data_IF_285678232211
#
_entry.id   IF_285678232211
#
_cell.length_a   1.000
_cell.length_b   1.000
_cell.length_c   1.000
_cell.angle_alpha   90.00
_cell.angle_beta   90.00
_cell.angle_gamma   90.00
#
_symmetry.space_group_name_H-M   'P 1'
#
loop_
_entity.id
_entity.type
_entity.pdbx_description
1 polymer ?
#
# COMPACT_ATOMS: atom_id res chain seq x y z
N UNK A 1 3.87 -19.17 1.54
CA UNK A 1 4.79 -19.31 2.91
C UNK A 1 5.42 -17.92 3.06
N UNK A 2 4.81 -16.94 4.09
CA UNK A 2 5.76 -15.69 4.08
C UNK A 2 6.68 -15.90 5.10
N UNK A 3 7.93 -15.76 4.24
CA UNK A 3 9.20 -15.62 4.83
C UNK A 3 9.36 -14.13 5.37
N UNK A 4 8.81 -14.09 6.90
CA UNK A 4 9.23 -13.02 7.94
C UNK A 4 10.73 -12.58 7.68
N UNK A 5 11.14 -11.85 7.26
CA UNK A 5 12.28 -11.07 7.20
C UNK A 5 13.01 -11.35 8.63
N UNK A 6 13.15 -12.54 9.65
CA UNK A 6 13.41 -12.22 11.29
C UNK A 6 14.96 -11.70 11.38
N UNK A 7 15.15 -10.42 11.71
CA UNK A 7 16.73 -9.82 12.15
C UNK A 7 17.37 -10.81 12.45
N UNK A 8 18.54 -10.84 12.58
CA UNK A 8 19.81 -11.72 13.78
C UNK A 8 19.66 -11.09 14.87
N UNK A 9 19.97 -11.36 15.95
CA UNK A 9 20.30 -10.93 17.65
C UNK A 9 21.01 -9.61 17.41
N UNK A 10 20.44 -8.93 17.93
CA UNK A 10 21.08 -6.93 18.26
C UNK A 10 21.10 -6.51 16.85
N UNK A 11 19.96 -7.04 15.81
CA UNK A 11 19.65 -6.15 14.83
C UNK A 11 17.73 -5.90 14.77
N UNK A 12 17.62 -4.83 13.99
CA UNK A 12 16.30 -4.63 14.37
C UNK A 12 15.27 -4.01 12.78
N UNK A 13 14.41 -4.85 12.13
CA UNK A 13 14.06 -4.38 10.80
C UNK A 13 13.88 -2.39 10.84
N UNK A 14 14.98 -2.07 9.32
CA UNK A 14 14.61 -1.08 8.86
C UNK A 14 13.36 -0.51 7.91
N UNK A 15 12.43 -0.47 7.96
CA UNK A 15 10.94 -0.24 7.22
C UNK A 15 12.30 0.89 6.19
N UNK A 16 12.82 1.55 6.07
CA UNK A 16 13.24 2.65 4.83
C UNK A 16 13.73 1.81 3.84
N UNK A 17 14.54 0.89 4.51
CA UNK A 17 15.52 0.09 3.61
C UNK A 17 15.29 -1.14 3.08
N UNK A 18 14.16 -1.60 4.00
CA UNK A 18 13.77 -2.69 4.27
C UNK A 18 14.86 -3.65 4.18
N UNK A 19 16.11 -3.65 5.33
CA UNK A 19 17.18 -4.47 5.78
C UNK A 19 17.42 -4.16 6.87
N UNK A 20 17.87 -5.33 7.70
CA UNK A 20 18.21 -5.21 8.92
C UNK A 20 18.80 -4.37 9.35
N UNK A 21 18.78 -3.48 10.23
CA UNK A 21 19.89 -2.29 11.32
C UNK A 21 20.33 -2.54 12.75
N UNK A 22 21.68 -2.51 12.98
CA UNK A 22 22.26 -2.65 14.29
C UNK A 22 21.09 -1.78 15.08
N UNK A 23 20.59 -2.81 16.33
CA UNK A 23 20.24 -1.79 17.69
C UNK A 23 20.86 -1.69 18.12
N UNK A 24 20.91 0.11 18.61
CA UNK A 24 21.87 1.06 19.42
C UNK A 24 20.93 1.47 20.51
N UNK A 25 19.61 1.52 20.32
CA UNK A 25 18.64 1.78 21.52
C UNK A 25 17.33 1.03 21.45
N UNK A 26 16.24 1.45 22.13
CA UNK A 26 15.12 0.75 22.22
C UNK A 26 14.27 1.28 21.38
N UNK A 27 14.25 2.70 21.20
CA UNK A 27 14.04 3.51 19.46
C UNK A 27 13.83 2.79 18.29
N UNK A 28 15.28 2.04 17.83
CA UNK A 28 15.47 1.98 16.91
C UNK A 28 14.79 0.60 16.58
N UNK A 29 13.91 -0.06 17.48
CA UNK A 29 12.72 -1.04 16.89
C UNK A 29 11.58 -0.04 16.87
N UNK A 30 11.16 -0.11 15.97
CA UNK A 30 10.01 1.12 15.27
C UNK A 30 8.74 -0.18 15.24
N UNK A 31 7.77 0.64 16.02
CA UNK A 31 5.95 -0.25 16.25
C UNK A 31 5.21 0.37 15.76
N UNK A 32 3.77 -0.16 15.87
CA UNK A 32 2.87 0.42 15.40
C UNK A 32 1.92 0.83 16.17
N UNK A 33 1.97 1.98 16.41
CA UNK A 33 1.03 3.36 17.76
C UNK A 33 -0.14 2.92 16.76
N UNK A 34 -0.81 2.22 17.66
CA UNK A 34 -2.49 2.28 17.09
C UNK A 34 -3.15 3.50 17.59
N UNK A 35 -3.87 4.20 16.68
CA UNK A 35 -4.85 5.38 17.15
C UNK A 35 -6.14 4.55 17.40
N UNK A 36 -7.23 5.11 18.41
CA UNK A 36 -8.45 5.06 18.86
C UNK A 36 -9.17 5.02 17.95
N UNK A 37 -8.86 6.22 17.44
CA UNK A 37 -10.24 6.99 16.24
C UNK A 37 -9.56 6.43 14.38
N UNK A 38 -8.58 5.48 14.25
CA UNK A 38 -7.81 4.80 12.98
C UNK A 38 -7.72 3.59 13.07
N UNK A 39 -8.43 2.53 12.25
CA UNK A 39 -8.29 1.59 11.56
C UNK A 39 -6.85 0.72 11.08
N UNK A 40 -6.41 2.05 10.58
CA UNK A 40 -4.93 1.40 9.99
C UNK A 40 -4.01 2.48 10.85
N UNK A 41 -3.13 2.12 10.93
CA UNK A 41 -1.90 2.80 11.40
C UNK A 41 -0.43 2.59 10.91
N UNK A 42 0.39 3.13 10.81
CA UNK A 42 1.51 3.51 9.77
C UNK A 42 2.38 2.63 10.42
N UNK A 43 3.31 2.22 10.28
CA UNK A 43 5.10 1.22 10.74
C UNK A 43 6.07 2.53 10.63
N UNK A 44 5.61 3.31 12.38
CA UNK A 44 6.78 4.35 12.53
C UNK A 44 6.36 5.71 10.74
N UNK A 45 7.25 5.80 10.15
CA UNK A 45 7.13 7.08 9.54
C UNK A 45 6.92 6.12 7.70
N UNK A 46 6.54 4.67 7.74
CA UNK A 46 6.72 4.15 6.73
C UNK A 46 5.75 4.33 6.03
N UNK A 47 5.51 4.37 4.61
CA UNK A 47 4.88 4.62 3.34
C UNK A 47 4.06 3.65 2.70
N UNK A 48 5.03 2.47 3.72
CA UNK A 48 4.93 1.15 2.94
C UNK A 48 4.24 0.05 3.10
N UNK A 49 4.60 0.44 4.78
CA UNK A 49 4.05 -1.23 5.67
C UNK A 49 3.08 -0.47 6.67
N UNK A 50 2.37 -0.67 6.92
CA UNK A 50 0.95 -0.34 7.87
C UNK A 50 0.27 -1.52 8.16
N UNK A 51 -0.07 -1.10 9.49
CA UNK A 51 -0.97 -2.08 10.54
C UNK A 51 -2.09 -2.25 10.60
N UNK A 52 -3.24 -3.13 10.22
CA UNK A 52 -4.65 -2.89 10.73
C UNK A 52 -4.55 -3.37 12.32
N UNK A 53 -5.35 -2.33 12.99
CA UNK A 53 -5.09 -2.34 14.91
C UNK A 53 -7.20 -3.03 14.91
N UNK A 54 -7.16 -4.10 15.28
CA UNK A 54 -8.26 -4.53 16.01
C UNK A 54 -8.38 -4.03 17.39
N UNK A 55 -9.47 -3.24 17.85
CA UNK A 55 -9.37 -2.53 18.95
C UNK A 55 -10.49 -3.29 19.97
N UNK A 56 -10.21 -3.98 21.05
CA UNK A 56 -11.45 -4.12 22.40
C UNK A 56 -11.66 -3.14 22.87
N UNK A 57 -12.44 -2.30 23.25
CA UNK A 57 -12.54 -1.03 23.75
C UNK A 57 -11.15 -0.09 23.53
N UNK A 58 -10.58 0.56 24.48
CA UNK A 58 -9.47 1.01 24.12
C UNK A 58 -7.92 -0.16 24.56
N UNK A 59 -7.94 -1.13 24.14
CA UNK A 59 -6.52 -2.05 23.88
C UNK A 59 -6.72 -2.45 22.58
N UNK A 60 -5.42 -2.82 22.29
CA UNK A 60 -4.73 -3.29 20.21
C UNK A 60 -4.81 -4.86 21.42
N UNK A 61 -5.88 -5.31 20.62
CA UNK A 61 -5.94 -7.07 21.12
C UNK A 61 -5.01 -7.68 19.93
N UNK A 62 -5.18 -7.08 18.80
CA UNK A 62 -4.32 -7.85 17.60
C UNK A 62 -3.61 -6.66 16.48
N UNK A 63 -2.63 -6.84 16.15
CA UNK A 63 -1.67 -5.99 14.70
C UNK A 63 -1.75 -7.08 13.97
N UNK A 64 -2.36 -6.51 12.45
CA UNK A 64 -1.68 -7.48 11.49
C UNK A 64 -1.32 -6.37 10.86
N UNK A 65 -0.15 -6.83 10.24
CA UNK A 65 0.73 -5.93 9.73
C UNK A 65 0.50 -6.06 8.06
N UNK A 66 0.82 -4.74 7.40
CA UNK A 66 0.51 -4.89 5.91
C UNK A 66 1.42 -4.51 4.74
N UNK A 67 1.28 -4.51 3.59
CA UNK A 67 2.68 -4.37 2.93
C UNK A 67 1.70 -3.47 1.76
N UNK A 68 1.78 -2.15 1.28
CA UNK A 68 1.51 -1.69 0.08
C UNK A 68 1.44 -2.40 -1.12
N UNK A 69 1.29 -2.60 -2.07
CA UNK A 69 1.77 -3.44 -3.43
C UNK A 69 2.98 -2.11 -3.77
N UNK A 70 3.40 -2.94 -4.88
CA UNK A 70 4.54 -1.73 -5.67
C UNK A 70 4.17 -1.06 -6.23
N UNK A 71 4.57 0.47 -6.53
CA UNK A 71 4.07 1.62 -6.72
C UNK A 71 2.88 2.44 -5.85
N UNK A 72 2.47 2.14 -5.42
CA UNK A 72 1.50 2.66 -4.03
C UNK A 72 2.23 2.64 -2.86
N UNK A 73 1.70 4.13 -2.30
CA UNK A 73 1.97 4.14 -1.05
C UNK A 73 0.96 4.93 0.20
N UNK A 74 1.35 4.16 1.56
CA UNK A 74 0.21 4.33 2.31
C UNK A 74 -0.05 6.01 2.66
N UNK A 75 -1.23 6.44 2.63
CA UNK A 75 -1.35 7.85 2.90
C UNK A 75 -2.38 8.08 4.20
N UNK A 76 -2.08 6.95 5.31
CA UNK A 76 -2.96 6.81 6.64
C UNK A 76 -4.17 6.01 6.54
N UNK A 77 -4.90 6.27 4.82
CA UNK A 77 -5.95 5.44 5.33
C UNK A 77 -6.27 4.43 3.88
N UNK A 78 -5.17 4.09 3.08
CA UNK A 78 -4.68 2.53 2.37
C UNK A 78 -3.86 2.82 1.94
N UNK A 79 -3.44 2.40 0.66
CA UNK A 79 -2.58 2.36 -0.65
C UNK A 79 -2.72 2.89 -1.59
N UNK A 80 -2.11 3.94 -1.88
CA UNK A 80 -2.39 4.95 -3.11
C UNK A 80 -1.67 5.18 -4.19
N UNK A 81 -2.09 5.20 -5.10
CA UNK A 81 -1.23 5.60 -6.81
C UNK A 81 -0.80 7.22 -6.51
N UNK A 82 0.69 7.42 -6.69
CA UNK A 82 0.93 8.75 -6.81
C UNK A 82 1.24 9.24 -8.12
N UNK A 83 0.59 10.30 -8.02
CA UNK A 83 0.22 10.85 -9.81
C UNK A 83 1.33 11.46 -10.56
N UNK A 84 2.34 10.70 -10.87
CA UNK A 84 3.33 11.09 -11.84
C UNK A 84 3.08 12.15 -13.08
N UNK A 85 2.31 12.08 -13.66
CA UNK A 85 0.97 12.62 -14.51
C UNK A 85 -0.60 12.65 -14.59
N UNK A 86 -0.92 13.72 -15.31
CA UNK A 86 -2.43 13.91 -15.19
C UNK A 86 -2.86 13.09 -16.45
N UNK A 87 -4.14 12.00 -16.21
CA UNK A 87 -4.91 11.35 -16.76
C UNK A 87 -5.02 9.72 -16.33
N UNK A 88 -5.28 8.88 -17.25
CA UNK A 88 -5.85 7.59 -16.66
C UNK A 88 -4.75 6.57 -17.38
N UNK A 89 -4.86 5.65 -16.17
CA UNK A 89 -3.47 4.44 -16.11
C UNK A 89 -4.32 3.51 -15.76
N UNK A 90 -3.81 2.41 -16.89
CA UNK A 90 -3.98 1.28 -15.99
C UNK A 90 -3.47 0.56 -15.07
N UNK A 91 -3.69 -0.33 -14.06
CA UNK A 91 -3.44 -1.20 -13.33
C UNK A 91 -2.45 -2.36 -13.76
N UNK A 92 -1.24 -2.62 -13.62
CA UNK A 92 -0.72 -4.32 -14.15
C UNK A 92 -1.04 -5.41 -13.58
N UNK A 93 -1.34 -5.09 -12.26
CA UNK A 93 -1.95 -6.42 -11.62
C UNK A 93 -3.57 -7.23 -11.96
N UNK A 94 -4.37 -6.07 -12.67
CA UNK A 94 -5.48 -5.98 -12.68
C UNK A 94 -6.20 -5.36 -14.28
N UNK A 95 -6.32 -5.88 -15.20
CA UNK A 95 -6.30 -5.22 -16.49
C UNK A 95 -7.74 -4.16 -16.61
N UNK A 96 -8.54 -4.95 -15.57
CA UNK A 96 -10.20 -4.38 -15.49
C UNK A 96 -10.26 -3.38 -14.10
N UNK A 97 -9.20 -2.77 -13.90
CA UNK A 97 -9.14 -1.65 -12.98
C UNK A 97 -8.09 -0.55 -13.23
N UNK A 98 -8.58 0.88 -13.21
CA UNK A 98 -7.83 1.85 -13.99
C UNK A 98 -7.71 2.52 -12.87
N UNK A 99 -6.98 3.10 -12.76
CA UNK A 99 -6.21 4.95 -12.09
C UNK A 99 -6.67 5.98 -12.56
N UNK A 100 -7.46 7.37 -11.90
CA UNK A 100 -7.30 8.48 -12.92
C UNK A 100 -6.56 9.60 -11.69
N UNK A 101 -6.07 10.22 -12.65
CA UNK A 101 -5.13 11.16 -12.23
C UNK A 101 -5.18 12.62 -12.75
N UNK A 102 -5.84 13.73 -11.40
CA UNK A 102 -6.12 15.14 -11.81
C UNK A 102 -5.21 15.65 -12.09
N UNK A 103 -4.06 15.82 -10.95
CA UNK A 103 -2.83 16.70 -10.62
C UNK A 103 -1.53 15.94 -10.59
N UNK A 104 -0.51 16.44 -10.92
CA UNK A 104 0.72 16.24 -10.62
C UNK A 104 1.11 15.96 -9.22
N UNK A 105 1.16 14.53 -8.50
CA UNK A 105 2.07 15.05 -6.78
C UNK A 105 0.58 14.75 -6.30
N UNK A 106 -0.50 14.48 -6.67
CA UNK A 106 -1.74 14.27 -6.07
C UNK A 106 -2.08 13.18 -5.97
N UNK A 107 -2.97 11.93 -5.14
CA UNK A 107 -3.61 10.59 -5.19
C UNK A 107 -4.47 10.19 -6.12
N UNK A 108 -4.13 9.03 -6.65
CA UNK A 108 -5.25 9.15 -8.01
C UNK A 108 -6.61 8.11 -7.06
N UNK A 109 -7.32 8.28 -7.89
CA UNK A 109 -8.83 7.88 -7.73
C UNK A 109 -8.61 6.33 -8.64
N UNK A 110 -9.04 5.12 -8.04
CA UNK A 110 -8.93 3.60 -8.20
C UNK A 110 -10.55 3.83 -9.05
N UNK A 111 -10.63 3.00 -10.49
CA UNK A 111 -12.20 2.70 -10.63
C UNK A 111 -11.92 1.25 -11.28
N UNK A 112 -12.97 0.96 -11.51
CA UNK A 112 -12.90 -0.07 -12.56
C UNK A 112 -14.19 0.32 -13.59
N UNK A 113 -13.41 -0.70 -14.78
CA UNK A 113 -14.05 -0.84 -15.90
C UNK A 113 -15.49 -1.42 -15.48
N UNK A 114 -16.28 -0.84 -16.56
CA UNK A 114 -17.36 -1.83 -16.73
C UNK A 114 -17.79 -3.29 -16.98
N UNK A 115 -18.47 -3.76 -16.57
CA UNK A 115 -18.49 -5.65 -16.78
C UNK A 115 -18.24 -6.01 -18.18
N UNK A 116 -16.84 -7.10 -18.09
CA UNK A 116 -16.41 -7.42 -19.70
C UNK A 116 -16.19 -6.61 -19.97
N UNK A 117 -15.78 -4.83 -19.74
CA UNK A 117 -14.32 -4.98 -20.29
C UNK A 117 -12.80 -4.59 -19.73
N UNK A 118 -11.59 -4.35 -20.18
CA UNK A 118 -10.72 -4.17 -19.78
C UNK A 118 -9.85 -2.85 -20.42
N UNK A 119 -9.07 -1.95 -19.33
CA UNK A 119 -8.91 -1.00 -19.42
C UNK A 119 -7.07 -0.96 -20.60
N UNK A 120 -7.49 0.05 -21.85
CA UNK A 120 -6.53 0.30 -22.86
C UNK A 120 -5.84 1.28 -22.30
N UNK A 121 -4.56 0.77 -21.83
CA UNK A 121 -3.64 1.64 -21.35
C UNK A 121 -3.13 2.60 -22.65
N UNK A 122 -2.93 2.36 -24.03
CA UNK A 122 -3.28 3.36 -24.91
C UNK A 122 -4.11 4.23 -25.54
N UNK A 123 -4.72 3.94 -25.29
CA UNK A 123 -5.92 5.06 -25.76
C UNK A 123 -6.52 5.61 -24.35
N UNK A 124 -6.09 4.92 -22.78
CA UNK A 124 -6.62 5.52 -21.76
C UNK A 124 -7.99 5.66 -21.48
N UNK A 125 -8.74 4.38 -21.82
CA UNK A 125 -9.93 4.00 -21.81
C UNK A 125 -10.29 2.41 -22.07
N UNK A 126 -11.61 2.40 -20.81
CA UNK A 126 -12.15 0.80 -21.15
C UNK A 126 -12.57 0.50 -22.73
N UNK A 127 -12.23 -0.93 -22.96
CA UNK A 127 -12.65 -1.37 -24.44
C UNK A 127 -13.20 -2.70 -24.06
N UNK A 128 -13.81 -3.44 -24.53
CA UNK A 128 -14.30 -4.71 -25.01
C UNK A 128 -12.84 -5.49 -25.28
N UNK A 129 -12.45 -6.20 -24.73
CA UNK A 129 -10.97 -7.23 -24.98
C UNK A 129 -11.43 -7.77 -26.17
N UNK A 130 -10.42 -8.15 -27.03
CA UNK A 130 -10.51 -8.26 -28.23
C UNK A 130 -10.91 -9.99 -28.12
N UNK A 131 -11.81 -10.69 -29.56
CA UNK A 131 -12.42 -12.23 -29.00
C UNK A 131 -10.91 -13.23 -28.66
N UNK A 132 -11.00 -13.83 -27.57
CA UNK A 132 -9.81 -15.13 -27.86
C UNK A 132 -9.95 -16.21 -28.63
N UNK A 133 -9.39 -16.02 -30.14
CA UNK A 133 -9.55 -17.22 -30.66
C UNK A 133 -8.89 -18.49 -30.14
#
# INVERSE_FOLDING_TARGET
MSDVAMCPAGYVYNPETSMCKRQLSGEDCIRIECDADEVLSPYGESKRYFGFCQLEGALSINIRMYQCPDDTKFNGKGCVYECMAVGRFGVDSDSSVFYTCFEVGGEAMLEKCPEGKTFDKSKGVCTIPPPTN
#
